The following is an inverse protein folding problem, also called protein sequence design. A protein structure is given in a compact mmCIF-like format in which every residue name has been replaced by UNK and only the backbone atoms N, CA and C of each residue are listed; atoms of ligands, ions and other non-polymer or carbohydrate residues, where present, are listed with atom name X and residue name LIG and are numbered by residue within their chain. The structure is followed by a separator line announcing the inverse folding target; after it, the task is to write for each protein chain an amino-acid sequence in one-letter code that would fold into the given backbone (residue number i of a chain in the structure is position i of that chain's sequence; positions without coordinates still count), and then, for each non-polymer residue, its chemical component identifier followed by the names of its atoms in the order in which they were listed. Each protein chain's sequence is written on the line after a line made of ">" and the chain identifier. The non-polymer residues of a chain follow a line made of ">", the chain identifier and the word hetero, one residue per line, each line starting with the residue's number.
data_IF_099909525968
#
_entry.id   IF_099909525968
#
_cell.length_a   1.000
_cell.length_b   1.000
_cell.length_c   1.000
_cell.angle_alpha   90.00
_cell.angle_beta   90.00
_cell.angle_gamma   90.00
#
_symmetry.space_group_name_H-M   'P 1'
#
loop_
_entity.id
_entity.type
_entity.pdbx_description
1 polymer ?
#
# COMPACT_ATOMS: atom_id res chain seq x y z
N UNK A 1 5.16 17.27 10.46
CA UNK A 1 4.24 16.91 10.36
C UNK A 1 3.61 15.92 9.57
N UNK A 2 3.25 15.12 9.12
CA UNK A 2 3.15 14.40 7.64
C UNK A 2 1.80 13.76 8.19
N UNK A 3 2.03 13.11 8.90
CA UNK A 3 0.73 11.61 9.77
C UNK A 3 -0.54 12.53 10.36
N UNK A 4 -0.37 13.60 10.86
CA UNK A 4 -1.46 14.84 11.09
C UNK A 4 -2.04 15.28 9.70
N UNK A 5 -1.14 15.47 9.13
CA UNK A 5 -1.98 15.85 7.53
C UNK A 5 -2.57 14.56 6.95
N UNK A 6 -2.68 13.48 7.25
CA UNK A 6 -2.88 12.18 6.57
C UNK A 6 -4.07 11.99 7.63
N UNK A 7 -3.91 11.82 8.00
CA UNK A 7 -5.21 12.20 9.76
C UNK A 7 -6.26 13.00 9.31
N UNK A 8 -5.74 14.35 9.41
CA UNK A 8 -6.44 15.19 8.93
C UNK A 8 -7.51 15.15 7.39
N UNK A 9 -6.66 14.83 6.18
CA UNK A 9 -7.22 14.25 4.82
C UNK A 9 -7.98 13.07 4.97
N UNK A 10 -8.18 11.92 5.93
CA UNK A 10 -8.88 11.06 6.08
C UNK A 10 -9.56 10.93 6.49
N UNK A 11 -9.72 12.19 7.15
CA UNK A 11 -11.29 12.63 7.98
C UNK A 11 -11.74 13.63 7.73
N UNK A 12 -11.03 14.45 6.94
CA UNK A 12 -12.49 16.23 6.25
C UNK A 12 -12.57 15.12 4.81
N UNK A 13 -11.68 14.37 3.93
CA UNK A 13 -11.81 14.48 2.72
C UNK A 13 -12.20 15.14 1.40
N UNK A 14 -11.51 16.52 2.33
CA UNK A 14 -11.92 17.71 1.37
C UNK A 14 -10.96 17.86 0.84
N UNK A 15 -10.40 18.70 -0.68
CA UNK A 15 -9.64 19.19 -1.47
C UNK A 15 -8.56 20.19 -1.12
N UNK A 16 -7.23 20.01 -1.34
CA UNK A 16 -6.51 20.87 -0.13
C UNK A 16 -5.08 20.53 -0.44
N UNK A 17 -3.96 20.68 0.63
CA UNK A 17 -2.91 20.24 0.36
C UNK A 17 -2.90 18.53 0.67
N UNK A 18 -3.34 17.83 0.01
CA UNK A 18 -3.95 16.54 0.12
C UNK A 18 -2.82 15.35 0.30
N UNK A 19 -3.26 14.47 1.18
CA UNK A 19 -2.22 13.80 1.79
C UNK A 19 -1.32 12.34 0.20
N UNK A 20 0.09 12.53 0.61
CA UNK A 20 1.13 11.67 -0.52
C UNK A 20 1.33 10.28 -0.16
N UNK A 21 0.67 9.67 -0.77
CA UNK A 21 0.52 7.80 -0.01
C UNK A 21 1.22 6.79 -1.33
N UNK A 22 2.11 7.32 -2.36
CA UNK A 22 2.39 6.52 -2.98
C UNK A 22 2.84 4.94 -3.04
N UNK A 23 2.99 3.75 -3.96
CA UNK A 23 3.61 2.42 -3.84
C UNK A 23 4.81 2.54 -3.98
N UNK A 24 5.88 2.79 -2.66
CA UNK A 24 6.98 2.56 -3.07
C UNK A 24 8.48 1.46 -3.36
N UNK A 25 7.92 0.18 -2.33
CA UNK A 25 8.58 -0.45 -1.96
C UNK A 25 10.31 -0.70 -2.67
N UNK A 26 9.69 -1.34 -4.26
CA UNK A 26 10.98 -1.91 -4.71
C UNK A 26 11.94 -0.46 -5.35
N UNK A 27 11.19 0.88 -5.44
CA UNK A 27 11.87 1.84 -5.35
C UNK A 27 12.61 2.23 -4.19
N UNK A 28 12.13 1.98 -2.67
CA UNK A 28 12.64 2.33 -1.48
C UNK A 28 13.59 1.00 -1.40
N UNK A 29 13.98 -0.14 -2.03
CA UNK A 29 14.81 -1.20 -1.60
C UNK A 29 15.85 -0.51 -3.04
N UNK A 30 15.72 -0.15 -3.66
CA UNK A 30 16.90 0.25 -4.55
C UNK A 30 17.74 1.30 -4.07
N UNK A 31 16.84 2.59 -3.28
CA UNK A 31 17.25 3.93 -2.61
C UNK A 31 18.99 3.58 -1.61
N UNK A 32 18.37 2.29 -0.59
CA UNK A 32 19.15 1.42 -0.33
C UNK A 32 20.11 0.23 -0.59
N UNK A 33 20.22 0.27 -2.18
CA UNK A 33 20.84 -0.99 -3.03
C UNK A 33 20.68 -2.07 -2.04
N UNK A 34 19.47 -2.52 -2.24
CA UNK A 34 19.24 -3.97 -1.78
C UNK A 34 18.40 -4.45 -2.34
N UNK A 35 18.87 -5.81 -2.99
CA UNK A 35 17.64 -6.25 -3.79
C UNK A 35 16.17 -6.43 -2.99
N UNK A 36 15.23 -6.76 -4.51
CA UNK A 36 13.99 -6.93 -3.42
C UNK A 36 13.36 -8.28 -3.45
N UNK A 37 14.35 -9.52 -3.36
CA UNK A 37 14.42 -10.34 -2.37
C UNK A 37 14.47 -10.12 -0.80
N UNK A 38 15.67 -9.70 -0.76
CA UNK A 38 15.89 -8.92 0.54
C UNK A 38 15.04 -8.73 1.21
N UNK A 39 14.76 -7.23 0.25
CA UNK A 39 13.90 -6.38 1.38
C UNK A 39 12.52 -7.13 1.56
N UNK A 40 12.16 -8.12 0.31
CA UNK A 40 10.38 -8.99 0.95
C UNK A 40 10.93 -10.11 2.30
N UNK A 41 12.41 -10.42 2.34
CA UNK A 41 12.33 -11.37 3.47
C UNK A 41 12.94 -10.98 4.29
N UNK A 42 13.59 -9.90 4.64
CA UNK A 42 13.88 -9.43 6.35
C UNK A 42 12.92 -8.13 6.56
N UNK A 43 12.30 -7.94 7.05
CA UNK A 43 11.41 -6.89 8.06
C UNK A 43 11.80 -5.90 8.95
N UNK A 44 13.37 -5.73 9.05
CA UNK A 44 14.08 -5.14 9.57
C UNK A 44 14.72 -4.41 8.14
N UNK A 45 14.90 -5.02 7.03
CA UNK A 45 15.68 -4.31 5.92
C UNK A 45 14.22 -3.32 5.44
N UNK A 46 13.20 -4.23 5.44
CA UNK A 46 11.88 -3.06 4.69
C UNK A 46 11.80 -2.20 5.38
N UNK A 47 11.50 -1.99 7.12
CA UNK A 47 11.24 -1.43 7.84
C UNK A 47 12.82 0.02 7.41
N UNK A 48 13.75 -0.28 7.77
CA UNK A 48 14.75 0.31 7.12
C UNK A 48 14.53 1.11 6.02
N UNK A 49 14.25 0.64 4.62
CA UNK A 49 14.01 1.07 3.48
C UNK A 49 13.12 1.97 3.04
N UNK A 50 11.68 1.69 3.72
CA UNK A 50 10.72 2.31 4.06
C UNK A 50 10.56 4.04 4.94
N UNK A 51 11.63 4.05 6.09
CA UNK A 51 11.69 5.06 6.98
C UNK A 51 12.73 5.90 5.90
N UNK A 52 13.74 5.67 5.33
CA UNK A 52 14.42 5.97 4.71
C UNK A 52 13.66 6.99 3.07
N UNK A 53 13.20 6.43 2.41
CA UNK A 53 12.59 6.49 1.53
C UNK A 53 11.28 7.70 2.36
N UNK A 54 10.81 7.56 3.39
CA UNK A 54 9.79 8.36 3.97
C UNK A 54 10.79 9.68 4.45
N UNK A 55 11.99 9.58 5.03
CA UNK A 55 12.69 10.62 5.37
C UNK A 55 13.04 11.54 3.89
N UNK A 56 13.42 10.67 2.61
CA UNK A 56 13.73 11.45 1.61
C UNK A 56 12.71 12.38 0.89
N UNK A 57 11.60 11.49 0.93
CA UNK A 57 10.33 12.39 -0.13
C UNK A 57 9.49 13.24 1.08
N UNK A 58 9.33 13.19 2.30
CA UNK A 58 8.98 13.56 3.33
C UNK A 58 7.37 13.07 3.25
N UNK A 59 6.97 11.59 2.57
CA UNK A 59 5.53 11.28 2.41
C UNK A 59 4.35 11.17 3.38
N UNK A 60 3.15 11.65 3.62
CA UNK A 60 2.44 11.22 4.57
C UNK A 60 1.94 10.05 5.03
N UNK A 61 2.48 8.98 4.47
CA UNK A 61 2.99 7.39 5.01
C UNK A 61 3.84 6.32 3.94
N UNK A 62 4.26 5.75 4.72
CA UNK A 62 4.78 4.61 3.78
C UNK A 62 3.83 3.53 3.48
N UNK A 63 3.73 2.64 2.41
CA UNK A 63 2.78 2.05 1.94
C UNK A 63 3.96 0.50 2.00
N UNK A 64 3.59 -0.80 2.95
CA UNK A 64 3.67 -1.39 3.04
C UNK A 64 2.80 -2.82 2.12
N UNK A 65 3.34 -3.84 1.73
CA UNK A 65 2.57 -4.41 0.40
C UNK A 65 2.86 -3.82 -0.96
N UNK A 66 3.56 -2.91 -1.11
CA UNK A 66 3.57 -2.02 -2.85
C UNK A 66 3.80 -2.76 -4.26
N UNK A 67 4.32 -4.00 -3.70
CA UNK A 67 4.37 -4.43 -5.01
C UNK A 67 2.57 -5.10 -5.49
N UNK A 68 1.76 -5.09 -4.31
CA UNK A 68 0.68 -6.28 -4.23
C UNK A 68 0.41 -7.82 -4.16
N UNK A 69 1.77 -8.13 -4.30
CA UNK A 69 2.34 -9.65 -4.35
C UNK A 69 2.32 -10.29 -3.29
N UNK A 70 2.01 -9.92 -2.01
CA UNK A 70 2.30 -10.63 -1.11
C UNK A 70 1.58 -12.17 -0.49
N UNK A 71 0.11 -11.67 -1.07
CA UNK A 71 -0.77 -12.37 -1.13
C UNK A 71 -0.54 -13.86 -2.02
N UNK A 72 -0.45 -12.97 -3.04
CA UNK A 72 -0.16 -14.07 -3.98
C UNK A 72 1.49 -14.72 -3.61
N UNK A 73 2.69 -14.50 -3.10
CA UNK A 73 3.48 -15.50 -2.91
C UNK A 73 3.45 -16.47 -1.33
N UNK A 74 2.73 -15.92 -0.95
CA UNK A 74 1.84 -17.07 0.54
C UNK A 74 1.25 -17.96 -0.20
N UNK A 75 0.24 -17.77 -1.04
CA UNK A 75 -0.56 -18.73 -1.92
C UNK A 75 0.30 -19.60 -2.05
N UNK A 76 1.22 -19.54 -3.29
CA UNK A 76 2.34 -20.15 -4.15
C UNK A 76 3.39 -21.09 -2.93
N UNK A 77 3.34 -20.64 -1.83
CA UNK A 77 4.20 -21.43 -0.48
C UNK A 77 3.27 -22.65 -0.15
N UNK A 78 2.34 -22.55 -0.66
CA UNK A 78 1.52 -23.56 -0.08
C UNK A 78 1.10 -24.51 -1.08
N UNK A 79 1.24 -25.89 -0.96
CA UNK A 79 0.75 -27.06 -1.70
C UNK A 79 -0.62 -27.20 -2.31
N UNK A 80 -1.60 -26.14 -1.73
CA UNK A 80 -2.94 -26.42 -2.55
C UNK A 80 -3.24 -25.24 -3.54
N UNK A 81 -4.25 -25.50 -4.02
CA UNK A 81 -4.09 -24.51 -5.45
C UNK A 81 -5.10 -23.27 -4.73
N UNK A 82 -5.99 -23.85 -3.33
CA UNK A 82 -6.81 -22.40 -2.54
C UNK A 82 -6.94 -22.70 -1.04
N UNK A 83 -5.61 -22.34 -0.51
CA UNK A 83 -5.94 -22.80 1.17
C UNK A 83 -6.94 -22.02 1.57
N UNK A 84 -7.15 -22.79 3.02
CA UNK A 84 -7.60 -21.85 3.87
C UNK A 84 -7.12 -20.25 3.92
N UNK A 85 -7.88 -19.69 4.17
CA UNK A 85 -7.21 -17.88 4.25
C UNK A 85 -6.27 -18.16 5.51
N UNK A 86 -6.38 -18.16 6.80
CA UNK A 86 -5.79 -18.70 7.52
C UNK A 86 -4.33 -18.65 7.54
N UNK A 87 -4.01 -20.27 6.20
CA UNK A 87 -3.18 -21.03 6.25
C UNK A 87 -1.81 -19.76 5.39
N UNK A 88 -2.85 -18.88 4.48
CA UNK A 88 -2.03 -18.42 3.63
C UNK A 88 -1.49 -17.28 4.75
N UNK A 89 -2.35 -16.48 5.67
CA UNK A 89 -2.08 -15.40 6.41
C UNK A 89 -0.63 -15.92 7.60
N UNK A 90 -0.65 -17.19 8.06
CA UNK A 90 0.12 -17.77 8.49
C UNK A 90 1.88 -18.01 7.72
N UNK A 91 1.43 -17.42 6.57
CA UNK A 91 3.13 -17.35 5.78
C UNK A 91 3.77 -16.47 6.17
N UNK A 92 5.14 -17.22 5.86
CA UNK A 92 6.36 -15.98 6.08
C UNK A 92 6.32 -14.80 5.45
N UNK A 93 5.59 -14.65 3.86
CA UNK A 93 5.60 -13.24 3.37
C UNK A 93 4.55 -12.59 4.31
N UNK A 94 3.23 -12.87 5.17
CA UNK A 94 2.76 -12.19 5.69
C UNK A 94 3.02 -11.73 6.68
N UNK A 95 4.21 -12.78 7.68
CA UNK A 95 4.61 -12.47 8.83
C UNK A 95 5.94 -11.40 8.40
N UNK A 96 6.55 -11.31 7.77
CA UNK A 96 7.80 -10.22 7.10
C UNK A 96 6.87 -8.97 7.46
N UNK A 97 5.35 -8.69 6.76
CA UNK A 97 5.40 -7.69 6.76
C UNK A 97 4.73 -7.03 8.12
N UNK A 98 3.98 -7.74 8.70
CA UNK A 98 3.02 -7.76 9.97
C UNK A 98 4.65 -7.01 10.76
N UNK A 99 5.23 -8.19 10.52
CA UNK A 99 6.83 -7.22 11.67
C UNK A 99 7.58 -6.13 11.11
N UNK A 100 7.50 -5.87 9.99
CA UNK A 100 7.94 -4.91 9.26
C UNK A 100 7.27 -3.68 9.86
N UNK A 101 6.05 -3.47 9.63
CA UNK A 101 4.52 -2.86 10.42
C UNK A 101 5.26 -1.93 11.68
N UNK A 102 5.39 -3.32 12.47
CA UNK A 102 5.49 -3.55 14.10
C UNK A 102 6.91 -2.47 14.30
N UNK A 103 8.14 -2.81 13.17
CA UNK A 103 8.98 -1.79 13.98
C UNK A 103 8.93 -0.80 13.44
N UNK A 104 8.13 -0.61 12.55
CA UNK A 104 7.95 1.36 11.74
C UNK A 104 7.35 2.11 12.80
N UNK A 105 6.73 1.32 13.04
CA UNK A 105 5.41 1.98 14.28
C UNK A 105 6.14 3.04 15.22
N UNK A 106 7.79 2.45 16.36
CA UNK A 106 7.91 3.05 16.80
C UNK A 106 9.00 4.34 15.88
N UNK A 107 9.81 3.62 15.56
CA UNK A 107 10.50 4.89 14.36
C UNK A 107 9.63 6.39 13.50
N UNK A 108 8.41 5.75 12.88
CA UNK A 108 7.65 6.87 12.33
C UNK A 108 6.82 7.71 13.13
N UNK A 109 6.74 7.27 14.03
CA UNK A 109 5.57 7.80 15.24
C UNK A 109 4.61 8.53 14.86
N UNK A 110 4.68 10.17 14.63
CA UNK A 110 4.03 11.23 14.42
C UNK A 110 4.57 11.73 13.23
N UNK A 111 5.90 11.36 12.51
CA UNK A 111 6.54 11.72 11.41
C UNK A 111 5.81 11.43 10.20
N UNK A 112 5.05 10.11 9.95
CA UNK A 112 3.90 10.11 9.06
C UNK A 112 3.25 8.77 9.45
N UNK A 113 2.51 8.01 8.59
CA UNK A 113 1.34 6.87 8.76
C UNK A 113 2.25 6.02 7.91
N UNK A 114 1.15 4.62 8.34
CA UNK A 114 1.08 3.44 7.58
C UNK A 114 0.42 2.69 6.95
N UNK A 115 0.67 2.82 5.68
CA UNK A 115 -0.43 2.25 4.81
C UNK A 115 -0.06 0.79 4.62
N UNK A 116 -1.42 -0.03 4.13
CA UNK A 116 -1.32 -1.57 3.68
C UNK A 116 -1.90 -1.03 2.30
N UNK A 117 -1.43 -1.92 1.21
CA UNK A 117 -1.58 -1.94 -0.05
C UNK A 117 -2.56 -3.31 -0.05
N UNK A 118 -3.42 -3.83 -0.74
CA UNK A 118 -3.39 -5.25 -1.43
C UNK A 118 -4.29 -5.16 -2.94
N UNK A 119 -4.07 -6.15 -3.27
CA UNK A 119 -4.89 -6.38 -4.73
C UNK A 119 -6.50 -6.56 -4.47
N UNK A 120 -6.95 -6.29 -5.14
CA UNK A 120 -8.32 -6.53 -5.39
C UNK A 120 -8.59 -8.21 -6.01
N UNK A 121 -9.46 -8.92 -5.66
CA UNK A 121 -9.34 -9.78 -5.66
C UNK A 121 -9.41 -10.43 -7.31
N UNK A 122 -9.91 -10.02 -8.64
CA UNK A 122 -9.73 -10.47 -9.36
C UNK A 122 -8.10 -10.47 -9.96
N UNK A 123 -7.63 -9.14 -9.53
CA UNK A 123 -6.21 -8.56 -9.51
C UNK A 123 -5.39 -9.89 -8.93
N UNK A 124 -5.70 -10.37 -7.71
CA UNK A 124 -5.16 -11.99 -7.36
C UNK A 124 -5.82 -12.92 -7.77
N UNK A 125 -6.40 -13.27 -8.26
CA UNK A 125 -6.60 -14.38 -9.29
C UNK A 125 -6.06 -14.55 -10.62
N UNK A 126 -5.90 -13.39 -11.38
CA UNK A 126 -5.19 -12.97 -12.07
C UNK A 126 -3.78 -13.38 -11.99
N UNK A 127 -2.89 -12.63 -11.05
CA UNK A 127 -1.24 -13.16 -10.49
C UNK A 127 -1.29 -14.37 -10.54
N UNK A 128 -2.38 -15.53 -9.88
CA UNK A 128 -2.42 -16.92 -9.63
C UNK A 128 -2.57 -17.21 -10.95
N UNK A 129 -2.68 -17.02 -11.98
CA UNK A 129 -2.89 -17.71 -12.98
C UNK A 129 -4.53 -18.22 -13.18
N UNK A 130 -5.67 -18.28 -12.23
CA UNK A 130 -6.74 -18.69 -11.81
C UNK A 130 -7.78 -17.73 -11.88
N UNK A 131 -8.46 -17.13 -12.66
CA UNK A 131 -9.61 -15.99 -12.76
C UNK A 131 -10.31 -16.53 -12.02
N UNK A 132 -10.89 -17.41 -12.30
CA UNK A 132 -12.00 -18.74 -11.71
C UNK A 132 -12.08 -18.85 -10.12
N UNK A 133 -10.93 -18.38 -9.56
CA UNK A 133 -10.96 -18.47 -8.16
C UNK A 133 -10.99 -17.36 -7.33
N UNK A 134 -11.19 -15.78 -8.59
CA UNK A 134 -12.22 -14.85 -8.10
C UNK A 134 -13.13 -14.86 -6.48
N UNK A 135 -13.40 -15.48 -6.66
CA UNK A 135 -14.72 -15.88 -5.37
C UNK A 135 -13.78 -16.00 -4.18
N UNK A 136 -12.75 -17.26 -3.82
CA UNK A 136 -11.75 -17.25 -2.85
C UNK A 136 -11.21 -16.61 -2.72
N UNK A 137 -10.42 -15.71 -3.82
CA UNK A 137 -9.51 -14.69 -3.69
C UNK A 137 -9.75 -13.31 -2.83
N UNK A 138 -11.33 -13.17 -3.14
CA UNK A 138 -12.60 -12.53 -2.15
C UNK A 138 -12.19 -12.37 -1.05
N UNK A 139 -12.97 -13.80 -0.41
CA UNK A 139 -12.60 -14.15 0.84
C UNK A 139 -10.95 -14.20 1.43
N UNK A 140 -10.31 -14.22 0.75
CA UNK A 140 -8.81 -14.45 1.29
C UNK A 140 -8.76 -12.70 1.45
N UNK A 141 -9.21 -11.94 0.72
CA UNK A 141 -9.04 -10.65 0.65
C UNK A 141 -9.75 -9.88 2.20
N UNK A 142 -10.76 -10.34 2.35
CA UNK A 142 -11.57 -9.91 4.06
C UNK A 142 -10.60 -10.77 4.72
N UNK A 143 -10.30 -11.63 4.61
CA UNK A 143 -9.44 -12.50 5.89
C UNK A 143 -8.09 -11.81 6.73
N UNK A 144 -7.69 -11.18 5.49
CA UNK A 144 -6.27 -10.28 4.93
C UNK A 144 -6.49 -9.24 5.86
N UNK A 145 -7.26 -8.45 5.35
CA UNK A 145 -7.60 -6.85 5.68
C UNK A 145 -8.05 -7.20 7.28
N UNK A 146 -8.81 -8.44 7.76
CA UNK A 146 -9.03 -8.52 9.11
C UNK A 146 -7.88 -8.72 9.72
N UNK A 147 -7.00 -9.24 9.34
CA UNK A 147 -5.90 -9.84 9.87
C UNK A 147 -4.71 -8.14 9.48
N UNK A 148 -4.57 -7.96 8.90
CA UNK A 148 -3.61 -6.35 8.74
C UNK A 148 -4.36 -5.04 9.67
N UNK A 149 -5.53 -5.35 9.73
CA UNK A 149 -6.47 -3.89 10.45
C UNK A 149 -5.85 -4.00 12.19
N UNK A 150 -5.86 -5.41 12.55
CA UNK A 150 -5.37 -6.02 14.54
C UNK A 150 -4.15 -5.19 14.59
N UNK A 151 -3.60 -4.39 13.45
CA UNK A 151 -2.16 -3.56 12.87
C UNK A 151 -2.18 -2.47 13.04
N UNK A 152 -3.52 -1.97 13.45
CA UNK A 152 -3.71 -0.74 13.29
C UNK A 152 -3.16 0.49 12.35
N UNK A 153 -3.17 -0.53 10.46
CA UNK A 153 -2.32 0.85 10.08
C UNK A 153 -3.14 2.25 9.89
N UNK A 154 -2.89 3.45 9.56
CA UNK A 154 -3.28 4.50 9.57
C UNK A 154 -5.10 4.45 8.50
N UNK A 155 -4.25 3.64 6.90
CA UNK A 155 -5.52 3.09 5.95
C UNK A 155 -4.67 2.14 5.27
N UNK A 156 -5.57 1.78 4.43
CA UNK A 156 -5.68 0.40 4.03
C UNK A 156 -6.30 1.10 2.61
N UNK A 157 -5.52 0.62 1.64
CA UNK A 157 -5.51 0.88 0.25
C UNK A 157 -5.77 -0.53 -0.93
N UNK A 158 -6.92 -0.71 -1.55
CA UNK A 158 -6.88 -2.14 -2.17
C UNK A 158 -7.13 -1.54 -3.58
N UNK A 159 -6.48 -2.16 -4.55
CA UNK A 159 -5.83 -1.76 -5.78
C UNK A 159 -6.67 -2.75 -6.90
N UNK A 160 -8.09 -2.54 -7.66
CA UNK A 160 -8.07 -3.50 -8.59
C UNK A 160 -9.71 -2.94 -8.32
N UNK A 161 -10.58 -3.99 -8.79
CA UNK A 161 -11.98 -4.10 -9.27
C UNK A 161 -12.46 -3.86 -7.70
N UNK A 162 -13.71 -3.20 -7.27
CA UNK A 162 -14.52 -2.70 -6.47
C UNK A 162 -14.65 -4.28 -5.44
N UNK A 163 -13.90 -3.93 -4.33
CA UNK A 163 -14.40 -4.55 -3.02
C UNK A 163 -15.69 -4.53 -2.45
N UNK A 164 -16.38 -5.49 -2.39
CA UNK A 164 -17.66 -5.29 -1.92
C UNK A 164 -17.69 -4.73 -0.60
N UNK A 165 -19.11 -4.26 0.10
CA UNK A 165 -19.30 -3.31 1.29
C UNK A 165 -18.64 -4.03 2.61
N UNK A 166 -17.97 -5.28 2.81
CA UNK A 166 -17.91 -6.37 3.70
C UNK A 166 -16.59 -5.75 3.97
N UNK A 167 -15.59 -5.16 3.34
CA UNK A 167 -14.38 -5.00 3.22
C UNK A 167 -14.28 -3.61 4.15
N UNK A 168 -14.87 -2.35 3.42
CA UNK A 168 -15.42 -1.40 4.48
C UNK A 168 -15.95 -1.65 5.68
N UNK A 169 -16.90 -2.36 5.78
CA UNK A 169 -17.07 -2.78 7.03
C UNK A 169 -15.79 -3.05 8.27
N UNK A 170 -15.33 -3.80 7.67
CA UNK A 170 -14.06 -4.42 8.63
C UNK A 170 -13.31 -3.28 8.77
N UNK A 171 -13.06 -2.50 7.93
CA UNK A 171 -11.67 -1.04 7.66
C UNK A 171 -12.17 -0.04 8.98
N UNK A 172 -13.88 -0.41 8.69
CA UNK A 172 -14.59 1.08 9.79
C UNK A 172 -14.54 0.18 10.88
N UNK A 173 -14.72 -0.97 10.91
CA UNK A 173 -15.03 -1.51 12.68
C UNK A 173 -13.21 -1.34 13.45
N UNK A 174 -12.27 -1.98 12.58
CA UNK A 174 -11.53 -1.29 13.25
C UNK A 174 -10.07 0.05 13.72
N UNK A 175 -11.69 0.94 12.79
CA UNK A 175 -11.22 2.18 12.95
C UNK A 175 -9.93 2.77 11.35
N UNK A 176 -9.57 1.87 10.86
CA UNK A 176 -8.92 2.02 9.80
C UNK A 176 -9.11 2.67 8.68
N UNK A 177 -8.86 3.54 7.94
CA UNK A 177 -9.58 4.25 6.78
C UNK A 177 -9.36 3.40 5.74
N UNK A 178 -10.21 3.25 4.58
CA UNK A 178 -10.19 2.37 3.17
C UNK A 178 -10.36 3.08 2.54
N UNK A 179 -9.81 3.37 1.62
CA UNK A 179 -9.47 3.55 0.04
C UNK A 179 -9.41 2.25 -1.33
N UNK A 180 -10.64 2.26 -1.91
CA UNK A 180 -10.13 1.19 -3.41
C UNK A 180 -10.41 2.25 -4.39
N UNK A 181 -9.13 1.86 -5.24
CA UNK A 181 -8.35 2.06 -6.39
C UNK A 181 -9.03 1.06 -7.49
N UNK A 182 -10.10 1.25 -8.04
CA UNK A 182 -10.44 0.92 -9.27
C UNK A 182 -10.22 1.74 -10.28
N UNK A 183 -10.81 1.09 -11.86
CA UNK A 183 -10.35 2.04 -13.05
C UNK A 183 -10.95 3.31 -12.63
N UNK A 184 -12.09 4.21 -11.90
CA UNK A 184 -12.31 5.14 -11.79
C UNK A 184 -11.81 5.39 -10.05
N UNK A 185 -11.19 5.79 -9.99
CA UNK A 185 -10.68 6.27 -8.35
C UNK A 185 -11.54 7.23 -7.59
N UNK A 186 -11.73 7.35 -6.00
CA UNK A 186 -13.30 7.29 -5.44
C UNK A 186 -12.77 9.36 -5.19
N UNK A 187 -14.14 9.70 -5.42
CA UNK A 187 -13.99 11.25 -5.45
C UNK A 187 -12.90 11.94 -4.16
N UNK A 188 -11.74 12.52 -5.09
CA UNK A 188 -11.01 13.59 -4.21
C UNK A 188 -9.80 12.70 -4.18
N UNK A 189 -9.51 11.12 -4.72
CA UNK A 189 -8.80 10.66 -5.08
C UNK A 189 -8.02 10.93 -6.37
N UNK A 190 -6.44 11.04 -6.17
CA UNK A 190 -5.80 11.09 -7.41
C UNK A 190 -4.89 9.79 -7.21
N UNK A 191 -5.09 9.06 -8.32
CA UNK A 191 -4.26 7.82 -8.47
C UNK A 191 -3.65 7.65 -9.74
N UNK A 192 -2.41 7.46 -10.38
CA UNK A 192 -1.89 7.20 -11.04
C UNK A 192 -0.98 6.15 -11.77
N UNK A 193 -0.55 5.11 -12.55
CA UNK A 193 0.26 4.29 -12.60
C UNK A 193 1.47 4.92 -11.99
N UNK A 194 2.40 4.08 -11.06
CA UNK A 194 3.33 4.31 -10.73
C UNK A 194 4.71 4.31 -11.59
N UNK A 195 5.13 4.06 -12.92
CA UNK A 195 5.63 4.78 -13.66
C UNK A 195 5.17 5.79 -14.65
N UNK A 196 4.03 6.05 -14.31
CA UNK A 196 3.71 7.71 -14.61
C UNK A 196 3.36 8.94 -14.00
N UNK A 197 3.68 8.25 -12.63
CA UNK A 197 3.98 9.08 -10.89
C UNK A 197 4.42 10.61 -11.36
N UNK A 198 5.63 10.36 -12.18
CA UNK A 198 6.71 11.96 -12.31
C UNK A 198 6.34 13.18 -13.63
N UNK A 199 5.47 11.70 -14.43
CA UNK A 199 4.97 13.15 -15.35
C UNK A 199 3.91 13.23 -15.02
N UNK A 200 2.71 12.74 -14.72
CA UNK A 200 1.36 13.08 -14.64
C UNK A 200 0.67 13.44 -13.25
N UNK A 201 1.64 13.29 -12.28
CA UNK A 201 0.81 13.75 -10.99
C UNK A 201 0.44 15.04 -10.61
N UNK A 202 1.80 16.01 -11.02
CA UNK A 202 2.02 17.32 -10.44
C UNK A 202 0.30 18.37 -11.39
N UNK A 203 0.19 17.67 -12.94
CA UNK A 203 -0.83 18.24 -13.90
C UNK A 203 -2.42 17.93 -13.07
N UNK A 204 -2.50 16.74 -12.25
CA UNK A 204 -3.53 16.46 -11.38
C UNK A 204 -4.56 17.61 -10.64
N UNK A 205 -5.91 17.51 -11.02
CA UNK A 205 -6.80 18.00 -10.22
C UNK A 205 -6.33 18.19 -8.26
N UNK A 206 -6.90 19.30 -7.78
CA UNK A 206 -6.35 19.32 -6.06
C UNK A 206 -7.06 17.99 -6.12
N UNK A 207 -6.70 16.98 -4.99
CA UNK A 207 -6.99 15.58 -4.73
C UNK A 207 -7.02 15.57 -2.81
N UNK A 208 -7.48 15.07 -1.76
CA UNK A 208 -7.13 15.07 -0.43
C UNK A 208 -6.27 13.62 -0.49
N UNK A 209 -6.14 12.94 -1.23
CA UNK A 209 -5.14 11.84 -1.33
C UNK A 209 -4.71 11.50 -2.83
N UNK A 210 -3.30 11.71 -3.12
CA UNK A 210 -2.85 11.31 -4.07
C UNK A 210 -1.83 9.81 -3.57
N UNK A 211 -1.90 9.13 -5.16
CA UNK A 211 -1.43 8.30 -4.24
C UNK A 211 -1.25 7.21 -6.18
N UNK A 212 -0.69 5.62 -6.27
CA UNK A 212 -0.50 5.36 -7.14
C UNK A 212 -1.31 3.98 -7.55
N UNK A 213 -1.73 3.02 -8.63
CA UNK A 213 -2.35 2.01 -8.92
C UNK A 213 -1.09 0.68 -9.16
N UNK A 214 0.18 1.34 -9.03
CA UNK A 214 1.03 0.17 -9.18
C UNK A 214 2.28 0.87 -8.01
N UNK A 215 3.46 -0.15 -8.25
CA UNK A 215 4.29 0.60 -7.33
C UNK A 215 5.39 1.70 -8.12
N UNK A 216 6.10 2.57 -7.62
CA UNK A 216 6.58 3.35 -8.68
C UNK A 216 7.96 2.80 -8.78
N UNK A 217 8.40 2.81 -10.04
CA UNK A 217 9.91 1.88 -11.01
C UNK A 217 11.01 1.99 -9.89
N UNK A 218 11.70 0.86 -9.67
CA UNK A 218 12.61 0.98 -8.88
C UNK A 218 14.00 1.67 -9.37
N UNK A 219 14.29 1.99 -10.21
CA UNK A 219 15.28 2.82 -11.31
C UNK A 219 14.30 4.49 -11.62
N UNK A 220 13.45 4.51 -11.06
CA UNK A 220 13.24 6.01 -11.07
C UNK A 220 14.09 7.07 -10.64
N UNK A 221 14.33 8.12 -11.13
CA UNK A 221 14.92 9.25 -10.77
C UNK A 221 14.84 9.68 -9.38
N UNK A 222 15.34 9.71 -8.27
CA UNK A 222 15.46 9.73 -6.82
C UNK A 222 14.74 11.91 -6.72
N UNK A 223 15.67 12.45 -7.75
CA UNK A 223 15.29 13.92 -7.78
C UNK A 223 13.97 14.37 -7.98
N UNK A 224 13.69 13.20 -9.33
CA UNK A 224 12.29 13.60 -10.17
C UNK A 224 10.99 13.40 -9.41
N UNK A 225 11.01 11.86 -8.63
CA UNK A 225 10.61 11.86 -7.60
C UNK A 225 9.66 12.36 -6.64
N UNK A 226 11.28 13.07 -6.05
CA UNK A 226 11.07 14.14 -5.23
C UNK A 226 10.94 15.50 -5.80
N UNK A 227 10.70 15.49 -6.43
CA UNK A 227 10.18 17.18 -7.46
C UNK A 227 8.68 16.89 -7.43
N UNK A 228 7.92 15.96 -7.92
CA UNK A 228 7.11 15.72 -8.23
C UNK A 228 6.03 15.75 -6.91
N UNK A 229 6.84 15.06 -5.85
CA UNK A 229 6.13 15.31 -4.84
C UNK A 229 5.80 16.69 -3.66
N UNK A 230 7.35 17.49 -4.09
CA UNK A 230 7.17 18.65 -3.68
C UNK A 230 6.16 19.50 -4.41
N UNK A 231 6.18 19.75 -5.77
CA UNK A 231 5.10 20.19 -6.52
C UNK A 231 3.47 20.02 -6.38
N UNK A 232 3.44 19.10 -5.80
CA UNK A 232 2.27 18.59 -5.17
C UNK A 232 1.74 19.67 -4.10
N UNK A 233 3.04 19.86 -3.39
CA UNK A 233 2.86 20.47 -1.73
C UNK A 233 2.73 22.53 -2.33
N UNK A 234 3.46 22.84 -3.44
CA UNK A 234 3.00 24.29 -3.77
C UNK A 234 2.19 24.99 -4.38
#
# INVERSE_FOLDING_TARGET
>A
MSRARLRAALASRATGEGAVVPLIGAHAARLEQVSEAQFRADPEMQARALRNAQALYATDAVTVGAALDTLAAAVRSLPEPRPEPARVLAQAAVATECEAMRRLRPVLAERAGIAIALPGAARLAARLGAPEAEPWCAALLLAAARHYCTLEPDLLIVVGAPAGPRLAAVCTHFGVAFVQLAESPPPGVSAVPGAAWVDEIAGKAKAWLYTTTSEIPADADPRAVKAAIDALRS
#
